data_IF_809862634699
#
_entry.id   IF_809862634699
#
_cell.length_a   1.000
_cell.length_b   1.000
_cell.length_c   1.000
_cell.angle_alpha   90.00
_cell.angle_beta   90.00
_cell.angle_gamma   90.00
#
_symmetry.space_group_name_H-M   'P 1'
#
loop_
_entity.id
_entity.type
_entity.pdbx_description
1 polymer ?
#
# COMPACT_ATOMS: atom_id res chain seq x y z
N UNK A 1 4.51 -3.34 9.46
CA UNK A 1 4.68 -3.31 7.66
C UNK A 1 5.48 -2.29 7.71
N UNK A 2 6.25 -1.84 6.65
CA UNK A 2 6.48 -0.62 6.00
C UNK A 2 6.89 -0.45 4.46
N UNK A 3 6.75 0.84 4.12
CA UNK A 3 6.92 1.52 3.14
C UNK A 3 7.75 2.52 2.79
N UNK A 4 8.44 2.48 1.43
CA UNK A 4 9.29 3.57 1.85
C UNK A 4 8.81 4.93 1.00
N UNK A 5 8.88 5.83 1.14
CA UNK A 5 8.30 7.29 0.74
C UNK A 5 8.34 7.14 -0.47
N UNK A 6 7.19 7.80 -1.14
CA UNK A 6 6.90 7.58 -3.00
C UNK A 6 6.45 6.13 -3.67
N UNK A 7 6.72 5.30 -2.46
CA UNK A 7 6.13 3.58 -3.18
C UNK A 7 4.40 3.42 -3.22
N UNK A 8 4.69 2.47 -3.72
CA UNK A 8 3.09 1.92 -4.01
C UNK A 8 2.91 0.86 -2.78
N UNK A 9 2.08 0.66 -1.83
CA UNK A 9 1.99 0.08 -1.09
C UNK A 9 0.44 -1.17 -0.86
N UNK A 10 0.23 -2.51 -0.77
CA UNK A 10 -0.69 -2.90 -1.06
C UNK A 10 -1.23 -3.68 0.31
N UNK A 11 -2.41 -3.15 0.88
CA UNK A 11 -3.02 -4.08 2.12
C UNK A 11 -3.68 -5.15 1.37
N UNK A 12 -3.17 -6.53 1.47
CA UNK A 12 -3.78 -7.53 0.83
C UNK A 12 -5.16 -7.99 1.63
N UNK A 13 -5.94 -8.57 1.07
CA UNK A 13 -7.15 -9.31 1.69
C UNK A 13 -6.86 -10.44 2.75
N UNK A 14 -7.04 -10.58 3.85
CA UNK A 14 -6.20 -12.07 4.31
C UNK A 14 -7.36 -13.09 4.08
N UNK A 15 -6.53 -14.04 4.14
CA UNK A 15 -7.12 -15.38 3.26
C UNK A 15 -8.40 -15.70 3.54
N UNK A 16 -9.75 -15.44 2.85
CA UNK A 16 -10.97 -15.57 3.34
C UNK A 16 -11.49 -16.71 2.38
N UNK A 17 -12.46 -17.48 3.47
CA UNK A 17 -12.74 -18.73 2.75
C UNK A 17 -13.61 -18.60 1.21
N UNK A 18 -13.78 -20.16 0.65
CA UNK A 18 -15.02 -19.98 -0.45
C UNK A 18 -15.26 -18.59 -1.29
N UNK A 19 -13.78 -18.47 -2.17
CA UNK A 19 -13.51 -17.59 -2.81
C UNK A 19 -14.68 -16.17 -2.96
N UNK A 20 -15.17 -15.49 -1.01
CA UNK A 20 -15.81 -14.57 -0.66
C UNK A 20 -17.11 -15.11 -1.37
N UNK A 21 -17.67 -15.36 -1.20
CA UNK A 21 -19.13 -15.83 -1.73
C UNK A 21 -19.96 -16.24 -0.28
N UNK A 22 -19.33 -15.97 0.84
CA UNK A 22 -19.97 -15.94 1.92
C UNK A 22 -19.88 -14.59 2.53
N UNK A 23 -19.32 -13.87 2.16
CA UNK A 23 -18.64 -12.34 2.49
C UNK A 23 -19.89 -11.63 1.94
N UNK A 24 -20.34 -10.80 3.25
CA UNK A 24 -21.40 -9.82 3.34
C UNK A 24 -20.93 -8.07 2.83
N UNK A 25 -19.56 -7.96 3.16
CA UNK A 25 -18.91 -6.56 3.15
C UNK A 25 -17.43 -7.18 3.37
N UNK A 26 -16.39 -6.00 3.10
CA UNK A 26 -14.92 -6.10 3.37
C UNK A 26 -15.25 -4.30 3.88
N UNK A 27 -14.64 -3.96 5.21
CA UNK A 27 -14.59 -2.77 5.55
C UNK A 27 -12.99 -2.33 5.76
N UNK A 28 -12.43 -1.72 5.36
CA UNK A 28 -11.05 -0.53 5.22
C UNK A 28 -11.32 0.36 6.30
N UNK A 29 -10.37 0.75 6.96
CA UNK A 29 -10.64 1.65 7.80
C UNK A 29 -8.81 2.23 8.42
N UNK A 30 -8.54 3.62 8.32
CA UNK A 30 -7.49 3.95 9.00
C UNK A 30 -7.79 4.60 10.25
N UNK A 31 -7.40 3.57 11.54
CA UNK A 31 -7.75 3.59 12.56
C UNK A 31 -7.99 4.41 13.71
N UNK A 32 -6.17 4.57 13.25
CA UNK A 32 -5.76 5.73 14.57
C UNK A 32 -6.43 7.30 13.97
N UNK A 33 -6.60 7.45 12.80
CA UNK A 33 -7.25 8.75 12.60
C UNK A 33 -8.59 8.65 12.38
N UNK A 34 -9.39 7.58 12.64
CA UNK A 34 -10.84 6.69 12.64
C UNK A 34 -11.81 7.55 11.30
N UNK A 35 -10.77 6.92 10.18
CA UNK A 35 -11.26 7.25 8.66
C UNK A 35 -11.48 5.68 8.14
N UNK A 36 -12.83 5.68 7.85
CA UNK A 36 -13.12 4.88 6.67
C UNK A 36 -13.08 5.17 5.44
N UNK A 37 -12.14 3.97 5.07
CA UNK A 37 -11.34 4.64 3.39
C UNK A 37 -12.77 3.83 2.40
N UNK A 38 -13.53 2.26 2.48
CA UNK A 38 -14.17 1.89 1.94
C UNK A 38 -14.80 0.76 2.62
N UNK A 39 -16.34 0.49 1.69
CA UNK A 39 -16.96 -0.68 2.12
C UNK A 39 -17.24 -1.44 0.81
N UNK A 40 -16.73 -2.64 0.36
CA UNK A 40 -16.79 -3.42 -0.74
C UNK A 40 -17.86 -4.50 -0.38
N UNK A 41 -18.88 -4.41 -1.05
CA UNK A 41 -19.58 -5.51 -0.95
C UNK A 41 -19.35 -6.35 -2.34
N UNK A 42 -18.84 -7.84 -2.08
CA UNK A 42 -18.56 -8.80 -3.46
C UNK A 42 -19.66 -8.92 -4.30
N UNK A 43 -20.89 -8.94 -4.08
CA UNK A 43 -21.97 -8.58 -4.66
C UNK A 43 -22.08 -8.23 -6.28
N UNK A 44 -21.74 -7.02 -5.41
CA UNK A 44 -21.85 -5.70 -6.53
C UNK A 44 -20.69 -5.25 -7.26
N UNK A 45 -19.62 -6.02 -6.81
CA UNK A 45 -18.16 -5.47 -7.54
C UNK A 45 -17.67 -4.39 -7.40
N UNK A 46 -18.48 -3.59 -6.65
CA UNK A 46 -17.48 -1.77 -6.87
C UNK A 46 -17.40 -1.39 -5.45
N UNK A 47 -16.46 -0.68 -4.88
CA UNK A 47 -16.52 -0.29 -3.51
C UNK A 47 -17.01 0.80 -3.47
N UNK A 48 -17.70 1.41 -2.21
CA UNK A 48 -18.35 2.25 -1.65
C UNK A 48 -16.88 3.06 -1.69
N UNK A 49 -16.66 3.65 -2.29
CA UNK A 49 -15.51 4.95 -1.61
C UNK A 49 -15.88 5.64 -0.92
N UNK A 50 -15.67 6.02 0.21
CA UNK A 50 -16.30 6.85 1.44
C UNK A 50 -15.32 8.25 1.97
N UNK A 51 -13.41 7.49 1.52
CA UNK A 51 -12.94 9.04 1.64
C UNK A 51 -12.30 9.10 0.03
N UNK A 52 -12.52 10.12 -0.32
CA UNK A 52 -12.24 10.22 -1.79
C UNK A 52 -10.40 11.17 -1.52
N UNK A 53 -9.91 9.92 -1.75
CA UNK A 53 -8.00 10.13 -2.25
C UNK A 53 -7.30 9.49 -3.33
N UNK A 54 -7.11 10.34 -4.18
CA UNK A 54 -7.18 9.58 -5.94
C UNK A 54 -5.77 8.59 -5.43
N UNK A 55 -5.01 8.42 -4.63
CA UNK A 55 -3.81 7.83 -4.13
C UNK A 55 -4.66 6.02 -3.93
N UNK A 56 -5.93 6.07 -3.13
CA UNK A 56 -6.15 4.68 -2.72
C UNK A 56 -6.90 3.83 -3.84
N UNK A 57 -6.52 2.91 -4.24
CA UNK A 57 -7.31 2.02 -5.49
C UNK A 57 -7.70 0.83 -4.87
N UNK A 58 -8.49 0.49 -5.17
CA UNK A 58 -9.34 -0.52 -4.77
C UNK A 58 -9.01 -1.74 -5.57
N UNK A 59 -8.85 -2.95 -4.93
CA UNK A 59 -8.96 -4.16 -6.35
C UNK A 59 -10.22 -4.98 -6.42
N UNK A 60 -10.20 -5.86 -7.40
CA UNK A 60 -11.50 -6.82 -7.50
C UNK A 60 -11.49 -7.82 -6.59
N UNK A 61 -10.50 -8.37 -5.99
CA UNK A 61 -10.21 -9.44 -5.02
C UNK A 61 -10.46 -8.73 -3.27
N UNK A 62 -10.94 -7.64 -3.67
CA UNK A 62 -10.69 -6.66 -1.99
C UNK A 62 -9.53 -6.46 -1.71
N UNK A 63 -8.73 -6.06 -1.61
CA UNK A 63 -7.35 -6.16 -1.36
C UNK A 63 -7.70 -4.04 -1.52
N UNK A 64 -6.76 -3.21 -0.73
CA UNK A 64 -6.68 -1.83 -1.59
C UNK A 64 -5.02 -1.54 -1.56
N UNK A 65 -4.60 -0.87 -2.65
CA UNK A 65 -3.31 -0.28 -2.43
C UNK A 65 -3.56 1.36 -2.40
N UNK A 66 -1.99 1.53 -2.02
CA UNK A 66 -1.86 3.52 -2.24
C UNK A 66 -0.82 3.84 -2.65
N UNK A 67 -1.10 4.43 -3.52
CA UNK A 67 0.41 5.04 -4.29
C UNK A 67 1.06 6.19 -3.80
N UNK A 68 2.38 6.30 -3.79
CA UNK A 68 3.06 7.42 -3.14
C UNK A 68 2.81 7.66 -2.00
N UNK A 69 2.92 6.88 -1.11
CA UNK A 69 3.22 6.64 0.26
C UNK A 69 3.99 7.54 0.73
N UNK A 70 3.11 8.56 1.65
CA UNK A 70 3.69 9.56 2.70
C UNK A 70 3.64 9.64 3.95
N UNK A 71 4.18 9.98 4.59
CA UNK A 71 3.97 10.24 6.27
C UNK A 71 3.05 10.24 6.80
N UNK A 72 1.72 10.99 6.05
CA UNK A 72 0.70 10.77 6.66
C UNK A 72 -0.26 9.78 6.72
N UNK A 73 0.23 8.97 5.75
CA UNK A 73 -0.16 7.65 5.26
C UNK A 73 -0.01 6.35 6.62
N UNK A 74 1.31 6.69 7.07
CA UNK A 74 1.46 5.63 8.29
C UNK A 74 0.55 6.05 9.32
N UNK A 75 0.31 4.94 9.86
CA UNK A 75 -0.65 4.39 10.80
C UNK A 75 -1.11 3.47 10.99
N UNK A 76 -2.33 2.86 12.32
CA UNK A 76 -2.88 1.67 11.92
C UNK A 76 -4.06 1.70 11.38
N UNK A 77 -4.05 0.25 10.42
CA UNK A 77 -5.55 0.20 9.97
C UNK A 77 -5.96 -1.28 10.24
N UNK A 78 -7.41 -1.30 9.49
CA UNK A 78 -7.71 -2.89 10.04
C UNK A 78 -8.71 -2.60 8.53
N UNK A 79 -8.53 -4.20 8.43
CA UNK A 79 -9.95 -4.58 7.47
C UNK A 79 -10.92 -5.33 7.98
N UNK A 80 -11.95 -5.24 8.28
CA UNK A 80 -12.99 -5.64 8.82
C UNK A 80 -13.61 -6.87 7.98
N UNK A 81 -13.91 -8.12 7.83
CA UNK A 81 -14.52 -8.48 6.67
C UNK A 81 -15.91 -9.82 7.77
N UNK A 82 -17.15 -8.81 7.47
CA UNK A 82 -18.28 -9.44 7.85
C UNK A 82 -18.80 -10.74 6.71
N UNK A 83 -19.08 -11.93 7.29
CA UNK A 83 -19.72 -12.94 6.51
C UNK A 83 -21.58 -13.12 6.83
N UNK A 84 -22.13 -12.94 5.69
CA UNK A 84 -23.59 -13.47 5.73
C UNK A 84 -23.86 -14.20 6.97
N UNK A 85 -23.05 -15.33 7.55
CA UNK A 85 -23.43 -15.60 8.64
C UNK A 85 -23.49 -15.09 10.40
N UNK A 86 -23.21 -13.62 9.99
CA UNK A 86 -22.87 -13.02 10.93
C UNK A 86 -21.96 -12.91 11.95
N UNK A 87 -21.25 -13.52 11.06
CA UNK A 87 -19.12 -13.76 11.64
C UNK A 87 -18.45 -12.70 11.32
N UNK A 88 -18.12 -11.63 11.79
CA UNK A 88 -16.83 -10.75 11.83
C UNK A 88 -15.54 -11.36 11.87
N UNK A 89 -14.45 -11.44 10.89
CA UNK A 89 -13.25 -11.28 11.20
C UNK A 89 -12.30 -10.19 10.79
N UNK A 90 -11.71 -9.56 11.98
CA UNK A 90 -10.77 -8.39 11.86
C UNK A 90 -9.30 -8.70 11.75
N UNK A 91 -8.53 -8.11 10.51
CA UNK A 91 -7.23 -8.19 10.45
C UNK A 91 -6.44 -6.57 10.76
N UNK A 92 -5.20 -6.31 11.82
CA UNK A 92 -4.73 -5.42 12.17
C UNK A 92 -3.46 -5.47 11.56
N UNK A 93 -3.33 -4.04 10.58
CA UNK A 93 -2.12 -3.57 10.11
C UNK A 93 -1.32 -2.45 10.19
N UNK A 94 -0.39 -2.35 11.18
CA UNK A 94 0.72 -1.26 10.97
C UNK A 94 1.17 -0.85 10.09
N UNK A 95 1.32 0.17 9.23
CA UNK A 95 1.98 1.18 8.47
C UNK A 95 3.24 2.09 8.98
N UNK A 96 4.16 1.80 8.86
CA UNK A 96 5.71 2.47 9.36
C UNK A 96 6.04 3.08 7.57
N UNK A 97 6.53 4.06 7.82
CA UNK A 97 7.77 4.63 6.45
C UNK A 97 8.84 4.31 6.83
N UNK A 98 9.20 3.59 6.19
CA UNK A 98 10.95 3.22 6.21
C UNK A 98 11.14 3.84 5.45
N UNK A 99 12.51 4.91 6.06
CA UNK A 99 13.40 6.11 5.41
C UNK A 99 14.20 5.11 4.48
N UNK A 100 13.84 5.56 2.73
CA UNK A 100 14.94 4.77 2.01
C UNK A 100 15.72 4.76 2.41
N UNK A 101 17.05 3.73 2.26
CA UNK A 101 18.54 3.66 2.14
C UNK A 101 18.63 4.75 2.11
N UNK A 102 19.54 5.40 3.13
CA UNK A 102 20.44 6.87 2.33
C UNK A 102 21.70 5.76 1.71
N UNK A 103 21.05 6.29 0.16
CA UNK A 103 22.11 7.08 -0.82
C UNK A 103 23.58 6.65 0.66
N UNK A 104 24.84 5.99 0.49
CA UNK A 104 25.76 6.42 1.16
C UNK A 104 26.69 6.82 0.58
N UNK A 105 26.65 8.44 0.75
CA UNK A 105 27.54 9.60 -0.01
C UNK A 105 29.05 9.16 -0.42
N UNK A 106 29.12 7.78 -0.07
CA UNK A 106 30.03 7.01 -0.43
C UNK A 106 30.03 6.32 -1.88
N UNK A 107 28.56 5.64 -2.01
CA UNK A 107 28.02 5.23 -3.21
C UNK A 107 27.69 6.41 -4.29
N UNK A 108 27.24 7.54 -4.15
CA UNK A 108 27.12 8.66 -5.27
C UNK A 108 28.74 9.11 -5.60
N UNK A 109 29.81 8.72 -5.03
CA UNK A 109 31.40 9.15 -5.34
C UNK A 109 31.74 8.39 -6.58
N UNK A 110 31.11 7.32 -6.32
CA UNK A 110 32.08 6.12 -7.12
C UNK A 110 31.54 6.40 -8.77
N UNK A 111 29.78 6.69 -8.84
CA UNK A 111 29.55 6.70 -10.21
C UNK A 111 29.77 8.46 -10.40
N UNK A 112 30.75 9.61 -9.97
CA UNK A 112 31.20 10.49 -10.42
C UNK A 112 32.38 10.12 -10.86
N UNK A 113 33.19 9.42 -10.50
CA UNK A 113 35.23 8.65 -11.05
C UNK A 113 34.66 8.00 -12.37
N UNK A 114 33.70 7.31 -12.74
CA UNK A 114 33.80 6.81 -13.96
C UNK A 114 33.39 6.99 -14.96
N UNK A 115 32.91 8.93 -14.75
CA UNK A 115 32.23 9.23 -16.07
C UNK A 115 33.73 10.21 -16.22
N UNK A 116 34.70 10.09 -15.50
CA UNK A 116 36.04 11.16 -16.34
C UNK A 116 37.05 10.18 -16.92
N UNK A 117 36.83 9.10 -17.37
CA UNK A 117 37.87 8.21 -17.80
C UNK A 117 37.15 7.64 -19.37
N UNK A 118 36.91 8.61 -20.27
CA UNK A 118 36.11 8.38 -21.82
C UNK A 118 36.70 9.71 -22.89
N UNK A 119 37.10 10.68 -22.39
CA UNK A 119 37.57 11.53 -23.38
C UNK A 119 38.80 11.77 -23.26
N UNK A 120 40.03 10.79 -24.21
CA UNK A 120 41.88 11.33 -24.26
C UNK A 120 41.80 9.55 -24.89
N UNK A 121 41.73 9.27 -26.20
CA UNK A 121 42.76 8.32 -27.09
C UNK A 121 42.09 8.58 -28.22
N UNK A 122 42.51 9.76 -28.86
CA UNK A 122 42.76 9.95 -30.48
C UNK A 122 43.98 11.06 -30.43
N UNK A 123 44.53 10.48 -31.15
CA UNK A 123 45.81 11.75 -31.55
C UNK A 123 47.30 11.81 -30.98
N UNK A 124 48.58 11.24 -31.42
CA UNK A 124 48.78 10.88 -33.04
C UNK A 124 49.79 9.96 -33.01
#
# INVERSE_FOLDING_TARGET
>A
MSAQDGETFTFHLPNVTSNGSDIQSIEWKQTDKNKLLAIIKPQNGNPVIIHQDNRFQFMQNGSISIREVKQEDTGNYTCKIIYKNGTIKEHNISLTLSSGKFYSLTSLIQNVQMTRLLKGIVVS
#
